data_IF_598003904301
#
_entry.id   IF_598003904301
#
_cell.length_a   1.000
_cell.length_b   1.000
_cell.length_c   1.000
_cell.angle_alpha   90.00
_cell.angle_beta   90.00
_cell.angle_gamma   90.00
#
_symmetry.space_group_name_H-M   'P 1'
#
loop_
_entity.id
_entity.type
_entity.pdbx_description
1 polymer ?
#
# COMPACT_ATOMS: atom_id res chain seq x y z
N UNK A 1 12.42 4.39 2.63
CA UNK A 1 11.94 4.74 1.78
C UNK A 1 13.41 4.63 0.79
N UNK A 2 12.97 5.20 -0.65
CA UNK A 2 13.22 4.92 -2.05
C UNK A 2 14.06 6.45 -2.28
N UNK A 3 13.17 7.31 -1.93
CA UNK A 3 13.48 8.86 -2.21
C UNK A 3 14.59 9.12 -1.18
N UNK A 4 14.32 8.69 0.58
CA UNK A 4 15.44 8.98 1.14
C UNK A 4 17.03 8.29 0.66
N UNK A 5 16.82 6.78 0.60
CA UNK A 5 18.27 6.31 0.54
C UNK A 5 18.77 7.07 -1.09
N UNK A 6 18.07 7.66 -2.25
CA UNK A 6 18.64 8.15 -3.22
C UNK A 6 18.71 10.00 -2.50
N UNK A 7 19.02 10.21 -1.46
CA UNK A 7 19.17 11.95 -0.55
C UNK A 7 18.00 12.57 -1.47
N UNK A 8 16.97 12.42 -1.51
CA UNK A 8 15.64 13.08 -1.96
C UNK A 8 14.80 13.58 -0.33
N UNK A 9 14.93 14.73 -0.08
CA UNK A 9 14.08 14.82 1.51
C UNK A 9 12.26 14.79 0.69
N UNK A 10 11.55 14.60 1.99
CA UNK A 10 9.93 14.80 1.69
C UNK A 10 9.45 15.36 0.98
N UNK A 11 9.78 16.93 1.09
CA UNK A 11 9.21 17.85 0.58
C UNK A 11 9.42 17.95 -0.81
N UNK A 12 10.54 17.71 -1.59
CA UNK A 12 10.97 17.77 -2.85
C UNK A 12 10.39 16.21 -3.47
N UNK A 13 10.21 15.82 -2.81
CA UNK A 13 9.61 14.10 -3.01
C UNK A 13 7.97 14.27 -3.00
N UNK A 14 7.22 15.27 -2.21
CA UNK A 14 5.87 15.29 -2.39
C UNK A 14 5.61 16.29 -3.43
N UNK A 15 6.29 17.62 -3.52
CA UNK A 15 6.23 18.58 -4.44
C UNK A 15 6.47 17.85 -6.03
N UNK A 16 7.44 17.28 -6.32
CA UNK A 16 7.89 16.21 -7.85
C UNK A 16 6.76 15.22 -8.05
N UNK A 17 6.01 14.74 -6.91
CA UNK A 17 4.83 13.36 -7.27
C UNK A 17 3.25 14.67 -7.58
N UNK A 18 3.17 15.75 -6.82
CA UNK A 18 2.21 16.71 -7.10
C UNK A 18 1.87 17.44 -8.69
N UNK A 19 3.24 17.98 -9.28
CA UNK A 19 3.82 18.41 -10.16
C UNK A 19 4.22 17.68 -11.29
N UNK A 20 3.84 16.42 -11.44
CA UNK A 20 4.19 15.19 -12.52
C UNK A 20 2.85 14.35 -12.52
N UNK A 21 2.96 13.36 -13.42
CA UNK A 21 1.74 12.75 -13.79
C UNK A 21 1.82 11.57 -12.68
N UNK A 22 2.69 11.42 -11.71
CA UNK A 22 2.93 10.63 -10.42
C UNK A 22 1.85 10.99 -9.57
N UNK A 23 1.24 12.48 -9.54
CA UNK A 23 -0.01 12.58 -8.36
C UNK A 23 -0.99 11.67 -8.51
N UNK A 24 -2.00 11.35 -7.30
CA UNK A 24 -2.86 10.85 -7.17
C UNK A 24 -3.72 11.15 -6.18
N UNK A 25 -5.25 11.05 -5.69
CA UNK A 25 -6.14 11.08 -4.64
C UNK A 25 -5.39 10.77 -3.39
N UNK A 26 -4.62 9.37 -3.70
CA UNK A 26 -3.90 8.54 -2.42
C UNK A 26 -2.61 9.05 -2.10
N UNK A 27 -2.00 9.64 -3.41
CA UNK A 27 -1.04 10.13 -2.44
C UNK A 27 -0.99 11.23 -1.96
N UNK A 28 -2.58 12.52 -2.36
CA UNK A 28 -2.96 13.56 -1.41
C UNK A 28 -3.42 13.15 -0.14
N UNK A 29 -3.91 11.94 0.17
CA UNK A 29 -4.15 11.49 1.37
C UNK A 29 -3.13 10.94 2.24
N UNK A 30 -2.40 10.40 1.31
CA UNK A 30 -1.48 9.08 2.52
C UNK A 30 -0.32 10.20 2.35
N UNK A 31 -0.12 10.56 1.75
CA UNK A 31 1.64 10.80 1.96
C UNK A 31 2.14 12.03 2.95
N UNK A 32 1.38 12.95 3.65
CA UNK A 32 1.43 13.60 4.76
C UNK A 32 1.98 12.49 5.88
N UNK A 33 0.91 11.46 5.92
CA UNK A 33 0.94 10.80 6.92
C UNK A 33 2.03 9.74 6.74
N UNK A 34 2.37 9.30 5.75
CA UNK A 34 3.67 8.69 5.19
C UNK A 34 5.30 9.29 6.02
N UNK A 35 4.75 10.42 5.35
CA UNK A 35 6.15 11.31 6.11
C UNK A 35 6.32 11.60 7.37
N UNK A 36 5.28 11.90 8.09
CA UNK A 36 5.04 12.35 9.38
C UNK A 36 5.26 10.53 10.18
N UNK A 37 5.89 9.84 9.89
CA UNK A 37 5.52 8.48 10.37
C UNK A 37 4.21 7.85 10.81
N UNK A 38 3.30 8.80 10.69
CA UNK A 38 1.84 8.25 11.11
C UNK A 38 1.02 7.62 10.30
N UNK A 39 1.39 5.45 10.88
CA UNK A 39 0.80 4.51 10.41
C UNK A 39 -0.32 4.02 10.96
N UNK A 40 -1.07 4.98 11.83
CA UNK A 40 -2.21 4.99 12.87
C UNK A 40 -3.39 4.18 11.70
N UNK A 41 -3.76 3.07 12.19
CA UNK A 41 -4.90 2.66 11.18
C UNK A 41 -6.34 3.19 11.14
N UNK A 42 -6.40 3.73 10.15
CA UNK A 42 -7.67 4.64 9.45
C UNK A 42 -8.52 3.76 8.50
N UNK A 43 -7.50 2.31 7.86
CA UNK A 43 -8.16 1.23 7.17
C UNK A 43 -7.54 0.68 7.49
N UNK A 44 -7.85 -0.77 7.82
CA UNK A 44 -6.67 -1.55 8.13
C UNK A 44 -6.27 -2.18 6.57
N UNK A 45 -4.52 -2.60 7.04
CA UNK A 45 -4.15 -3.58 5.75
C UNK A 45 -4.83 -4.95 6.01
N UNK A 46 -5.01 -5.64 6.87
CA UNK A 46 -6.32 -6.81 6.17
C UNK A 46 -7.58 -7.00 5.47
N UNK A 47 -7.96 -5.29 5.69
CA UNK A 47 -9.11 -5.37 5.00
C UNK A 47 -8.64 -4.47 3.91
N UNK A 48 -7.78 -4.59 3.96
CA UNK A 48 -7.53 -3.91 1.65
C UNK A 48 -6.94 -5.19 1.38
N UNK A 49 -6.43 -5.89 1.81
CA UNK A 49 -6.02 -7.61 1.41
C UNK A 49 -6.52 -8.35 1.09
N UNK A 50 -8.21 -8.40 2.23
CA UNK A 50 -9.29 -8.56 1.84
C UNK A 50 -9.73 -8.54 0.48
N UNK A 51 -9.75 -6.91 -0.18
CA UNK A 51 -11.06 -6.10 -0.56
C UNK A 51 -10.05 -6.54 -1.92
N UNK A 52 -8.88 -6.63 -1.97
CA UNK A 52 -8.06 -6.90 -3.33
C UNK A 52 -7.87 -8.53 -3.50
N UNK A 53 -8.20 -9.49 -2.55
CA UNK A 53 -8.41 -10.76 -2.81
C UNK A 53 -9.94 -10.65 -3.38
N UNK A 54 -10.79 -10.55 -2.96
CA UNK A 54 -12.11 -10.34 -3.75
C UNK A 54 -12.35 -9.81 -5.01
N UNK A 55 -11.30 -8.65 -5.31
CA UNK A 55 -11.02 -8.43 -6.96
C UNK A 55 -10.70 -9.55 -8.39
N UNK A 56 -9.40 -10.10 -7.04
CA UNK A 56 -8.94 -10.69 -8.09
C UNK A 56 -9.30 -12.07 -8.70
N UNK A 57 -9.80 -12.53 -7.07
CA UNK A 57 -11.28 -13.92 -7.57
C UNK A 57 -11.93 -13.53 -8.28
N UNK A 58 -12.52 -12.13 -8.34
CA UNK A 58 -13.95 -12.02 -9.39
C UNK A 58 -13.37 -11.63 -10.56
N UNK A 59 -11.93 -11.05 -11.32
CA UNK A 59 -11.22 -10.85 -12.16
C UNK A 59 -10.99 -12.15 -12.95
N UNK A 60 -10.55 -13.23 -11.79
CA UNK A 60 -10.69 -14.66 -12.38
C UNK A 60 -11.81 -15.03 -13.51
N UNK A 61 -13.04 -15.02 -12.69
CA UNK A 61 -14.13 -15.57 -13.47
C UNK A 61 -14.70 -15.24 -14.51
N UNK A 62 -13.92 -13.82 -15.02
CA UNK A 62 -13.89 -13.63 -16.39
C UNK A 62 -12.96 -13.79 -17.45
N UNK A 63 -11.68 -13.93 -16.58
CA UNK A 63 -10.30 -14.61 -17.13
C UNK A 63 -9.88 -13.40 -17.55
N UNK A 64 -9.90 -12.07 -16.79
CA UNK A 64 -9.17 -11.14 -16.74
C UNK A 64 -7.98 -11.02 -15.85
N UNK A 65 -6.87 -10.61 -16.64
CA UNK A 65 -5.35 -10.79 -15.47
C UNK A 65 -5.32 -9.54 -14.81
N UNK A 66 -4.81 -9.77 -13.40
CA UNK A 66 -4.97 -8.89 -12.65
C UNK A 66 -3.64 -8.64 -11.95
N UNK A 67 -2.32 -8.37 -12.99
CA UNK A 67 -1.19 -8.61 -12.49
C UNK A 67 -0.57 -8.04 -11.70
N UNK A 68 -0.75 -6.72 -11.03
CA UNK A 68 -0.55 -5.66 -10.21
C UNK A 68 -1.47 -5.72 -8.67
N UNK A 69 -2.35 -6.22 -8.95
CA UNK A 69 -3.03 -6.35 -7.79
C UNK A 69 -2.66 -8.12 -7.16
N UNK A 70 -2.37 -8.79 -8.25
CA UNK A 70 -1.87 -10.28 -7.66
C UNK A 70 -0.95 -9.96 -7.33
N UNK A 71 0.32 -8.96 -7.39
CA UNK A 71 1.42 -8.65 -6.53
C UNK A 71 1.68 -8.26 -5.65
N UNK A 72 0.61 -7.04 -5.34
CA UNK A 72 0.18 -6.51 -3.90
C UNK A 72 -0.32 -7.35 -3.17
N UNK A 73 -0.59 -8.81 -3.16
CA UNK A 73 -1.18 -9.63 -2.13
C UNK A 73 -0.26 -10.15 -1.62
N UNK A 74 1.25 -10.45 -2.34
CA UNK A 74 2.69 -11.22 -2.05
C UNK A 74 2.82 -10.70 -0.68
N UNK A 75 2.72 -11.92 0.59
CA UNK A 75 3.28 -11.25 1.96
C UNK A 75 4.91 -10.35 1.93
N UNK A 76 4.66 -9.07 2.15
CA UNK A 76 6.04 -8.17 2.46
C UNK A 76 6.57 -8.66 3.89
N UNK A 77 7.87 -8.92 4.51
CA UNK A 77 8.82 -9.67 5.23
C UNK A 77 8.27 -9.01 6.62
N UNK A 78 7.31 -8.14 6.89
CA UNK A 78 6.86 -7.21 7.59
C UNK A 78 5.72 -7.76 8.22
N UNK A 79 4.32 -8.56 7.71
CA UNK A 79 2.80 -8.98 7.58
C UNK A 79 2.72 -10.49 8.16
N UNK A 80 4.25 -11.29 8.29
CA UNK A 80 3.92 -12.61 8.99
C UNK A 80 3.49 -12.69 10.52
N UNK A 81 3.70 -11.71 10.96
CA UNK A 81 4.13 -11.51 13.22
C UNK A 81 2.65 -11.12 13.40
N UNK A 82 1.40 -11.53 12.87
CA UNK A 82 0.12 -11.81 14.03
C UNK A 82 -0.69 -12.61 14.06
N UNK A 83 0.06 -13.96 14.02
CA UNK A 83 -0.69 -15.21 14.31
C UNK A 83 -1.10 -15.44 15.84
N UNK A 84 -2.34 -15.76 15.85
CA UNK A 84 -3.12 -15.36 16.78
C UNK A 84 -2.71 -16.38 18.45
N UNK A 85 -2.68 -15.58 19.78
CA UNK A 85 -2.44 -16.65 20.52
C UNK A 85 -3.05 -18.06 20.90
N UNK A 86 -2.78 -18.57 20.29
CA UNK A 86 -3.36 -20.54 20.83
C UNK A 86 -3.85 -20.24 22.47
N UNK A 87 -5.01 -20.18 21.73
CA UNK A 87 -6.22 -20.34 23.19
C UNK A 87 -5.47 -21.67 24.09
N UNK A 88 -5.34 -21.76 25.39
CA UNK A 88 -5.18 -22.76 26.75
C UNK A 88 -6.23 -23.57 26.57
#
# INVERSE_FOLDING_TARGET
MLARRAGIGPEAFAAALEETGAGSFQSQVRLPWIMADDLAARFSVDLAAKDVRLAVEAAARWSVPTPVAAAGLRPGRGQRRRARPRRR
#
